data_IF_541191576899
#
_entry.id   IF_541191576899
#
_cell.length_a   1.000
_cell.length_b   1.000
_cell.length_c   1.000
_cell.angle_alpha   90.00
_cell.angle_beta   90.00
_cell.angle_gamma   90.00
#
_symmetry.space_group_name_H-M   'P 1'
#
loop_
_entity.id
_entity.type
_entity.pdbx_description
1 polymer ?
#
# COMPACT_ATOMS: atom_id res chain seq x y z
N UNK A 1 -11.28 92.34 0.51
CA UNK A 1 -11.83 91.01 0.44
C UNK A 1 -12.69 91.13 -1.20
N UNK A 2 -12.23 89.53 -1.80
CA UNK A 2 -12.63 88.53 -2.29
C UNK A 2 -11.56 87.66 -2.55
N UNK A 3 -12.38 86.47 -2.46
CA UNK A 3 -11.59 85.10 -2.64
C UNK A 3 -11.51 85.09 -4.40
N UNK A 4 -10.71 84.26 -4.69
CA UNK A 4 -11.23 83.13 -5.43
C UNK A 4 -10.14 81.42 -5.73
N UNK A 5 -11.20 81.02 -6.04
CA UNK A 5 -10.41 79.40 -6.03
C UNK A 5 -9.68 78.58 -7.00
N UNK A 6 -9.24 77.52 -7.00
CA UNK A 6 -8.91 76.41 -7.62
C UNK A 6 -7.16 76.67 -8.54
N UNK A 7 -6.77 75.82 -8.06
CA UNK A 7 -6.43 74.95 -9.51
C UNK A 7 -5.07 73.61 -8.46
N UNK A 8 -5.10 72.18 -9.03
CA UNK A 8 -4.56 71.78 -8.92
C UNK A 8 -2.86 71.39 -9.05
N UNK A 9 -2.29 70.40 -8.59
CA UNK A 9 -1.33 69.42 -9.16
C UNK A 9 -1.37 68.35 -8.12
N UNK A 10 -0.94 67.15 -9.19
CA UNK A 10 -1.13 65.74 -8.93
C UNK A 10 1.01 65.91 -8.41
N UNK A 11 0.72 65.07 -7.33
CA UNK A 11 2.20 64.21 -7.09
C UNK A 11 1.95 62.91 -7.13
N UNK A 12 2.89 62.24 -7.92
CA UNK A 12 3.07 60.77 -8.30
C UNK A 12 4.15 60.22 -6.58
N UNK A 13 3.52 59.49 -5.94
CA UNK A 13 4.75 58.97 -5.01
C UNK A 13 5.20 57.52 -5.24
N UNK A 14 6.33 57.59 -6.29
CA UNK A 14 7.04 56.42 -6.70
C UNK A 14 7.27 55.21 -5.03
N UNK A 15 6.22 54.39 -4.91
CA UNK A 15 6.99 53.33 -3.67
C UNK A 15 8.15 52.48 -4.37
N UNK A 16 9.20 52.61 -3.80
CA UNK A 16 10.01 51.35 -3.84
C UNK A 16 9.55 49.66 -4.25
N UNK A 17 9.67 49.10 -5.17
CA UNK A 17 9.22 47.49 -4.92
C UNK A 17 10.39 46.47 -4.57
N UNK A 18 10.46 46.50 -3.31
CA UNK A 18 11.48 45.76 -2.95
C UNK A 18 11.62 43.96 -3.25
N UNK A 19 12.41 43.63 -3.73
CA UNK A 19 12.67 42.55 -4.88
C UNK A 19 13.65 41.86 -3.78
N UNK A 20 12.70 41.43 -3.12
CA UNK A 20 13.44 39.97 -2.03
C UNK A 20 13.65 38.65 -3.32
N UNK A 21 15.17 38.48 -3.85
CA UNK A 21 15.91 37.48 -4.21
C UNK A 21 16.16 36.15 -3.42
N UNK A 22 14.73 35.12 -3.36
CA UNK A 22 14.86 34.23 -2.74
C UNK A 22 15.67 33.37 -3.32
N UNK A 23 17.11 32.88 -2.79
CA UNK A 23 17.77 32.05 -3.05
C UNK A 23 17.32 30.94 -2.78
N UNK A 24 16.29 30.34 -4.07
CA UNK A 24 16.21 28.70 -3.48
C UNK A 24 17.25 27.78 -3.16
N UNK A 25 17.93 27.71 -1.92
CA UNK A 25 18.84 26.29 -1.54
C UNK A 25 18.32 25.19 -2.18
N UNK A 26 18.43 24.88 -2.86
CA UNK A 26 18.49 23.68 -3.43
C UNK A 26 19.27 22.71 -2.38
N UNK A 27 18.30 21.96 -1.60
CA UNK A 27 19.14 20.96 -0.42
C UNK A 27 19.89 19.63 -1.81
N UNK A 28 20.75 20.09 -1.36
CA UNK A 28 21.85 18.48 -2.22
C UNK A 28 21.62 17.28 -0.80
N UNK A 29 20.78 16.67 -1.37
CA UNK A 29 20.68 15.39 -0.58
C UNK A 29 21.56 14.66 -0.53
N UNK A 30 22.04 15.01 0.37
CA UNK A 30 23.54 13.79 0.83
C UNK A 30 22.97 12.15 0.31
N UNK A 31 23.26 11.06 -0.36
CA UNK A 31 23.03 10.34 -0.06
C UNK A 31 23.42 9.03 1.12
N UNK A 32 22.40 9.06 1.15
CA UNK A 32 21.86 7.91 2.74
C UNK A 32 23.06 6.54 2.20
N UNK A 33 23.26 5.81 3.64
CA UNK A 33 23.82 4.57 3.38
C UNK A 33 22.75 3.53 2.24
N UNK A 34 23.89 3.17 1.95
CA UNK A 34 23.30 1.72 0.58
C UNK A 34 22.69 0.62 1.30
N UNK A 35 21.45 0.09 0.61
CA UNK A 35 20.79 -0.71 1.37
C UNK A 35 21.48 -2.62 0.82
N UNK A 36 21.43 -3.06 2.52
CA UNK A 36 21.38 -4.25 2.21
C UNK A 36 20.26 -5.28 1.94
N UNK A 37 20.70 -6.26 0.93
CA UNK A 37 19.68 -7.09 0.73
C UNK A 37 19.37 -8.57 1.70
N UNK A 38 18.53 -8.84 2.38
CA UNK A 38 18.89 -9.57 3.71
C UNK A 38 17.88 -11.11 3.03
N UNK A 39 17.04 -11.38 2.35
CA UNK A 39 17.12 -12.38 1.53
C UNK A 39 15.97 -11.98 0.53
N UNK A 40 16.20 -13.16 -0.29
CA UNK A 40 15.15 -13.49 -1.89
C UNK A 40 14.60 -14.58 -1.65
N UNK A 41 12.82 -14.85 -1.95
CA UNK A 41 11.90 -15.08 -1.73
C UNK A 41 11.27 -15.50 -3.26
N UNK A 42 10.77 -17.06 -4.12
CA UNK A 42 10.74 -17.15 -4.91
C UNK A 42 9.38 -17.82 -5.03
N UNK A 43 8.14 -17.62 -5.74
CA UNK A 43 6.84 -18.66 -5.27
C UNK A 43 6.08 -18.33 -6.72
N UNK A 44 4.97 -19.48 -6.62
CA UNK A 44 4.01 -19.25 -7.92
C UNK A 44 3.95 -20.50 -8.76
N UNK A 45 3.54 -20.73 -10.07
CA UNK A 45 3.17 -21.59 -10.86
C UNK A 45 4.02 -21.11 -12.08
N UNK A 46 3.78 -21.99 -13.34
CA UNK A 46 3.81 -22.20 -14.34
C UNK A 46 3.26 -21.05 -15.16
N UNK A 47 2.19 -20.09 -14.16
CA UNK A 47 1.56 -18.91 -15.38
C UNK A 47 2.27 -17.91 -14.59
N UNK A 48 2.54 -17.67 -13.40
CA UNK A 48 2.03 -16.55 -12.74
C UNK A 48 3.68 -16.79 -11.63
N UNK A 49 4.39 -15.68 -11.78
CA UNK A 49 5.70 -16.20 -10.31
C UNK A 49 5.80 -14.78 -9.73
N UNK A 50 6.00 -14.78 -8.57
CA UNK A 50 6.24 -13.52 -7.73
C UNK A 50 7.55 -13.90 -6.87
N UNK A 51 8.75 -12.81 -7.36
CA UNK A 51 10.18 -12.68 -6.68
C UNK A 51 9.72 -11.52 -5.53
N UNK A 52 10.09 -11.77 -4.57
CA UNK A 52 10.55 -10.96 -3.46
C UNK A 52 11.48 -10.61 -3.24
N UNK A 53 12.64 -9.33 -2.87
CA UNK A 53 13.71 -9.38 -2.45
C UNK A 53 13.62 -8.30 -1.19
N UNK A 54 13.43 -8.80 -0.05
CA UNK A 54 13.64 -8.10 1.76
C UNK A 54 15.11 -7.50 1.56
N UNK A 55 15.02 -6.60 1.73
CA UNK A 55 15.82 -5.25 1.55
C UNK A 55 15.64 -4.29 3.48
N UNK A 56 16.76 -3.97 3.50
CA UNK A 56 16.89 -3.04 5.09
C UNK A 56 16.09 -1.42 4.68
N UNK A 57 16.90 -1.34 3.68
CA UNK A 57 16.41 0.09 3.36
C UNK A 57 15.42 0.08 1.95
N UNK A 58 14.93 1.45 1.79
CA UNK A 58 14.15 1.70 0.54
C UNK A 58 14.76 1.69 -0.86
N UNK A 59 14.53 1.27 -1.59
CA UNK A 59 15.37 0.64 -2.82
C UNK A 59 14.25 0.93 -3.94
N UNK A 60 14.22 2.48 -4.89
CA UNK A 60 13.64 1.77 -6.40
C UNK A 60 14.07 1.36 -7.33
N UNK A 61 14.02 0.22 -7.59
CA UNK A 61 14.20 -0.17 -9.27
C UNK A 61 14.47 -0.28 -9.93
N UNK A 62 15.02 0.06 -11.16
CA UNK A 62 14.61 0.77 -12.98
C UNK A 62 14.97 -1.11 -13.62
N UNK A 63 14.13 -1.03 -14.32
CA UNK A 63 13.83 -2.16 -15.48
C UNK A 63 15.06 -1.85 -16.44
N UNK A 64 15.28 -3.13 -16.58
CA UNK A 64 16.51 -2.51 -18.17
C UNK A 64 16.41 -4.54 -18.38
N UNK A 65 14.97 -4.20 -19.12
CA UNK A 65 14.28 -5.06 -20.19
C UNK A 65 14.12 -4.33 -21.49
N UNK A 66 14.90 -5.05 -22.73
CA UNK A 66 14.85 -5.19 -23.57
C UNK A 66 14.13 -6.59 -23.47
N UNK A 67 13.60 -6.90 -24.70
CA UNK A 67 12.82 -8.08 -25.37
C UNK A 67 14.31 -8.96 -25.61
N UNK A 68 14.57 -9.87 -24.46
CA UNK A 68 15.81 -10.75 -24.80
C UNK A 68 15.15 -12.20 -25.10
N UNK A 69 15.35 -12.73 -26.36
CA UNK A 69 15.28 -13.77 -27.02
C UNK A 69 15.96 -15.10 -26.05
N UNK A 70 16.97 -14.56 -24.99
CA UNK A 70 17.53 -15.75 -23.68
C UNK A 70 16.53 -16.22 -22.76
N UNK A 71 15.14 -15.52 -22.62
CA UNK A 71 14.33 -15.85 -21.73
C UNK A 71 15.31 -15.36 -20.28
N UNK A 72 15.45 -14.25 -20.59
CA UNK A 72 15.87 -13.63 -19.34
C UNK A 72 15.21 -12.59 -18.99
N UNK A 73 15.24 -12.18 -17.75
CA UNK A 73 14.73 -10.78 -17.19
C UNK A 73 15.97 -10.25 -16.49
N UNK A 74 16.36 -9.04 -16.48
CA UNK A 74 17.31 -8.18 -15.87
C UNK A 74 16.40 -6.64 -15.29
N UNK A 75 17.30 -6.77 -13.71
CA UNK A 75 16.64 -5.41 -12.99
C UNK A 75 17.61 -4.74 -12.28
N UNK A 76 18.25 -3.35 -12.44
CA UNK A 76 18.55 -2.78 -11.77
C UNK A 76 18.37 -2.28 -10.56
N UNK A 77 18.72 -2.47 -9.16
CA UNK A 77 18.51 -1.78 -8.37
C UNK A 77 19.86 -1.20 -7.61
N UNK A 78 19.48 0.56 -8.12
CA UNK A 78 20.86 1.09 -7.40
C UNK A 78 20.63 1.25 -5.94
N UNK A 79 21.96 1.74 -5.44
CA UNK A 79 22.06 1.96 -4.11
C UNK A 79 21.32 0.65 -2.96
N UNK A 80 22.55 -0.25 -3.47
CA UNK A 80 22.67 -1.51 -3.00
C UNK A 80 23.82 -2.12 -2.36
N UNK A 81 23.95 -2.49 -1.30
CA UNK A 81 24.85 -2.73 -0.93
C UNK A 81 26.11 -4.03 -1.93
N UNK A 82 26.68 -4.31 -2.72
CA UNK A 82 27.35 -5.61 -2.88
C UNK A 82 28.45 -6.02 -2.01
N UNK A 83 28.82 -5.62 -1.19
CA UNK A 83 30.20 -5.96 -0.20
C UNK A 83 30.89 -7.72 0.05
N UNK A 84 29.15 -7.64 0.20
CA UNK A 84 29.17 -9.69 0.81
C UNK A 84 29.14 -10.26 -0.38
N UNK A 85 29.08 -9.93 -1.79
CA UNK A 85 29.62 -10.87 -2.92
C UNK A 85 28.10 -11.14 -3.77
N UNK A 86 28.03 -11.82 -4.98
CA UNK A 86 27.14 -11.97 -5.65
C UNK A 86 26.34 -13.31 -4.94
N UNK A 87 25.00 -13.09 -4.97
CA UNK A 87 23.91 -13.81 -4.67
C UNK A 87 23.03 -14.58 -5.80
N UNK A 88 22.95 -15.83 -5.44
CA UNK A 88 21.95 -16.75 -6.57
C UNK A 88 21.37 -17.77 -5.75
N UNK A 89 20.26 -18.20 -6.40
CA UNK A 89 19.55 -19.22 -5.85
C UNK A 89 18.19 -19.79 -6.67
N UNK A 90 17.66 -21.23 -6.39
CA UNK A 90 16.44 -21.45 -7.39
C UNK A 90 15.07 -20.92 -7.16
N UNK A 91 14.64 -20.83 -8.04
CA UNK A 91 13.16 -20.23 -8.69
C UNK A 91 12.42 -21.25 -8.48
N UNK A 92 11.28 -20.86 -8.70
CA UNK A 92 9.58 -21.78 -8.83
C UNK A 92 8.77 -20.91 -9.97
N UNK A 93 8.17 -22.02 -10.57
CA UNK A 93 7.37 -21.79 -11.43
C UNK A 93 7.94 -21.04 -12.42
N UNK A 94 7.60 -19.73 -13.00
CA UNK A 94 8.14 -19.59 -14.92
C UNK A 94 9.55 -18.96 -14.33
N UNK A 95 10.02 -18.75 -12.94
CA UNK A 95 11.23 -18.28 -12.89
C UNK A 95 12.15 -19.70 -12.26
N UNK A 96 13.41 -20.34 -12.84
CA UNK A 96 14.23 -21.20 -12.51
C UNK A 96 15.08 -21.04 -11.73
N UNK A 97 15.90 -19.66 -12.31
CA UNK A 97 16.97 -19.43 -10.87
C UNK A 97 16.84 -17.94 -10.69
N UNK A 98 17.70 -17.52 -10.28
CA UNK A 98 17.89 -15.89 -9.96
C UNK A 98 19.11 -15.72 -9.44
N UNK A 99 19.62 -14.52 -9.78
CA UNK A 99 21.24 -13.82 -9.67
C UNK A 99 21.57 -12.89 -9.25
N UNK A 100 21.91 -12.51 -8.55
CA UNK A 100 22.58 -10.71 -8.22
C UNK A 100 23.92 -10.92 -8.07
N UNK A 101 24.31 -9.74 -9.23
CA UNK A 101 25.52 -9.52 -8.98
C UNK A 101 25.46 -7.80 -8.62
N UNK A 102 26.86 -7.46 -8.99
CA UNK A 102 27.26 -5.91 -8.71
C UNK A 102 26.77 -5.23 -10.00
N UNK A 103 26.44 -4.17 -9.93
CA UNK A 103 26.54 -3.11 -11.35
C UNK A 103 26.98 -2.06 -10.05
N UNK A 104 26.88 -1.11 -11.52
CA UNK A 104 27.37 0.27 -11.36
C UNK A 104 26.46 0.98 -10.68
N UNK A 105 26.91 1.32 -8.95
CA UNK A 105 26.26 1.82 -8.33
C UNK A 105 25.26 1.10 -7.32
N UNK A 106 25.09 -0.19 -7.01
CA UNK A 106 23.76 -1.06 -6.71
C UNK A 106 24.00 -2.48 -6.86
N UNK A 107 22.76 -2.88 -7.43
CA UNK A 107 22.78 -4.54 -7.72
C UNK A 107 22.34 -4.77 -9.12
N UNK A 108 22.31 -5.83 -9.67
CA UNK A 108 21.96 -5.99 -11.30
C UNK A 108 21.49 -7.55 -10.50
N UNK A 109 19.83 -7.37 -10.74
CA UNK A 109 19.18 -9.00 -10.68
C UNK A 109 18.71 -9.51 -11.70
N UNK A 110 18.95 -10.65 -12.51
CA UNK A 110 18.71 -11.61 -13.48
C UNK A 110 18.02 -12.83 -12.90
N UNK A 111 17.18 -13.36 -13.92
CA UNK A 111 16.51 -14.17 -13.49
C UNK A 111 16.22 -14.86 -14.52
N UNK A 112 16.74 -16.34 -15.24
CA UNK A 112 16.23 -17.29 -15.81
C UNK A 112 14.92 -17.55 -16.38
N UNK A 113 14.18 -17.71 -16.83
CA UNK A 113 12.65 -18.00 -17.24
C UNK A 113 12.14 -19.61 -18.30
N UNK A 114 11.33 -19.73 -17.35
CA UNK A 114 11.33 -21.08 -17.87
C UNK A 114 10.82 -21.21 -19.43
N UNK A 115 9.73 -20.08 -19.67
CA UNK A 115 9.11 -19.07 -21.14
C UNK A 115 8.74 -18.13 -21.27
N UNK A 116 8.96 -17.22 -22.26
CA UNK A 116 8.38 -16.20 -22.60
C UNK A 116 7.61 -15.68 -21.68
N UNK A 117 7.60 -14.38 -20.99
CA UNK A 117 7.04 -13.99 -19.90
C UNK A 117 7.55 -12.27 -19.69
N UNK A 118 6.66 -11.47 -19.52
CA UNK A 118 6.60 -9.97 -19.40
C UNK A 118 6.33 -10.13 -17.34
N UNK A 119 7.19 -9.12 -16.87
CA UNK A 119 6.93 -8.08 -15.77
C UNK A 119 5.80 -7.65 -15.80
N UNK A 120 5.10 -8.18 -14.95
CA UNK A 120 3.82 -7.36 -15.00
C UNK A 120 3.35 -6.40 -14.01
N UNK A 121 4.19 -6.27 -13.07
CA UNK A 121 4.45 -5.18 -11.57
C UNK A 121 5.45 -5.41 -11.28
N UNK A 122 5.91 -4.07 -10.44
CA UNK A 122 7.22 -3.85 -9.74
C UNK A 122 6.91 -3.07 -9.00
N UNK A 123 6.64 -3.17 -7.31
CA UNK A 123 6.61 -2.44 -6.68
C UNK A 123 7.70 -2.32 -5.55
N UNK A 124 7.82 -1.34 -4.37
CA UNK A 124 8.24 -1.47 -3.40
C UNK A 124 7.55 -1.24 -2.08
N UNK A 125 7.78 -2.01 -1.14
CA UNK A 125 6.41 -2.26 0.13
C UNK A 125 7.55 -1.76 1.15
N UNK A 126 7.00 -1.23 1.97
CA UNK A 126 7.86 -0.23 3.41
C UNK A 126 7.47 -1.33 3.96
N UNK A 127 8.49 -1.28 5.13
CA UNK A 127 8.20 -2.15 6.70
C UNK A 127 6.56 -1.58 6.84
N UNK A 128 6.05 -2.91 7.66
CA UNK A 128 4.48 -2.19 8.12
C UNK A 128 3.99 -3.84 8.39
N UNK A 129 2.51 -4.34 9.26
CA UNK A 129 2.38 -5.71 9.43
C UNK A 129 3.65 -6.27 9.98
N UNK A 130 4.41 -6.22 11.32
CA UNK A 130 5.05 -7.11 11.78
C UNK A 130 6.40 -7.06 11.16
N UNK A 131 6.81 -6.91 9.51
CA UNK A 131 7.64 -6.93 8.87
C UNK A 131 8.64 -5.83 9.11
N UNK A 132 9.79 -5.63 9.48
CA UNK A 132 10.66 -4.76 9.87
C UNK A 132 11.39 -4.70 8.33
N UNK A 133 11.31 -4.74 7.34
CA UNK A 133 12.25 -4.98 6.13
C UNK A 133 10.71 -4.42 5.06
N UNK A 134 12.15 -3.61 3.88
CA UNK A 134 11.37 -3.32 2.48
C UNK A 134 11.70 -4.67 2.01
N UNK A 135 10.35 -4.50 1.23
CA UNK A 135 10.14 -5.91 0.33
C UNK A 135 9.86 -5.19 -1.55
N UNK A 136 11.13 -5.66 -2.21
CA UNK A 136 10.74 -5.42 -3.37
C UNK A 136 10.30 -6.44 -4.12
N UNK A 137 9.55 -6.54 -4.93
CA UNK A 137 7.96 -7.22 -5.56
C UNK A 137 8.41 -7.32 -6.89
N UNK A 138 8.62 -8.30 -7.50
CA UNK A 138 8.43 -8.39 -9.12
C UNK A 138 7.59 -9.62 -9.05
N UNK A 139 6.54 -9.41 -10.00
CA UNK A 139 5.73 -9.81 -10.64
C UNK A 139 5.76 -10.63 -11.59
N UNK A 140 5.86 -11.83 -12.63
CA UNK A 140 6.44 -12.37 -13.67
C UNK A 140 4.96 -13.30 -13.95
N UNK A 141 4.54 -12.73 -15.55
CA UNK A 141 3.21 -13.43 -16.06
C UNK A 141 3.51 -14.05 -17.26
N UNK A 142 3.41 -15.37 -17.52
CA UNK A 142 3.89 -15.96 -18.98
C UNK A 142 3.03 -15.19 -20.00
N UNK A 143 3.77 -15.09 -21.21
CA UNK A 143 3.05 -15.21 -22.57
C UNK A 143 1.44 -15.23 -22.47
N UNK A 144 0.89 -14.71 -23.12
CA UNK A 144 -0.74 -15.47 -23.11
C UNK A 144 -1.12 -15.88 -22.46
N UNK A 145 -0.94 -15.94 -20.63
CA UNK A 145 -1.61 -16.76 -19.98
C UNK A 145 -3.20 -15.63 -19.65
N UNK A 146 -4.30 -16.24 -18.94
CA UNK A 146 -5.50 -15.60 -18.60
C UNK A 146 -4.82 -15.08 -17.66
N UNK A 147 -5.25 -13.56 -17.03
CA UNK A 147 -4.91 -12.71 -16.09
C UNK A 147 -5.38 -13.14 -14.22
N UNK A 148 -4.62 -14.33 -13.86
CA UNK A 148 -4.78 -14.83 -12.67
C UNK A 148 -3.76 -14.47 -11.89
N UNK A 149 -3.85 -14.09 -10.35
CA UNK A 149 -3.06 -13.60 -9.59
C UNK A 149 -2.11 -14.38 -9.00
N UNK A 150 -0.85 -14.44 -8.49
CA UNK A 150 0.08 -15.02 -8.59
C UNK A 150 -0.13 -15.48 -6.86
N UNK A 151 -0.74 -16.49 -7.07
CA UNK A 151 -0.76 -17.01 -5.55
C UNK A 151 0.49 -17.92 -4.82
N UNK A 152 1.43 -17.46 -4.09
CA UNK A 152 2.02 -18.24 -3.06
C UNK A 152 1.42 -19.56 -2.92
N UNK A 153 2.12 -20.76 -3.89
CA UNK A 153 1.55 -21.83 -3.60
C UNK A 153 1.20 -22.47 -2.25
N UNK A 154 -0.51 -22.22 -1.81
CA UNK A 154 -0.68 -22.87 -0.39
C UNK A 154 -0.26 -24.62 -0.21
N UNK A 155 0.80 -24.40 0.78
CA UNK A 155 1.00 -26.07 0.62
C UNK A 155 -0.39 -26.58 0.92
N UNK A 156 -0.29 -27.70 0.04
CA UNK A 156 -1.61 -28.46 0.22
C UNK A 156 -1.54 -29.23 1.66
N UNK A 157 -2.63 -28.45 2.39
CA UNK A 157 -3.32 -29.22 3.59
C UNK A 157 -4.43 -29.42 3.28
N UNK A 158 -4.48 -30.54 2.78
CA UNK A 158 -6.13 -31.36 2.32
C UNK A 158 -6.83 -31.19 3.67
N UNK A 159 -7.51 -29.83 3.65
CA UNK A 159 -8.63 -29.35 4.86
C UNK A 159 -9.83 -30.47 4.91
N UNK A 160 -10.47 -30.58 5.90
CA UNK A 160 -11.30 -31.37 5.99
C UNK A 160 -12.75 -30.95 5.58
N UNK A 161 -13.55 -31.27 4.57
CA UNK A 161 -14.77 -30.67 4.16
C UNK A 161 -15.43 -30.80 5.28
N UNK A 162 -15.74 -29.02 5.98
CA UNK A 162 -17.17 -28.97 6.77
C UNK A 162 -18.14 -29.03 6.15
N UNK A 163 -19.09 -29.44 6.69
CA UNK A 163 -20.39 -29.72 6.20
C UNK A 163 -21.40 -28.38 6.03
N UNK A 164 -21.70 -28.50 5.15
CA UNK A 164 -22.62 -26.88 4.34
C UNK A 164 -23.49 -26.77 5.57
N UNK A 165 -23.70 -25.34 5.96
CA UNK A 165 -25.06 -24.86 6.62
C UNK A 165 -24.80 -23.53 6.56
N UNK A 166 -25.27 -22.25 6.85
CA UNK A 166 -26.80 -22.28 5.85
C UNK A 166 -26.61 -21.19 4.62
N UNK A 167 -28.02 -20.74 4.28
CA UNK A 167 -28.36 -19.82 3.12
C UNK A 167 -28.41 -18.41 3.74
N UNK A 168 -27.65 -18.35 4.85
CA UNK A 168 -27.57 -16.63 4.92
C UNK A 168 -26.44 -15.70 4.43
N UNK A 169 -26.92 -14.58 4.02
CA UNK A 169 -26.32 -13.34 3.81
C UNK A 169 -24.83 -13.23 5.03
N UNK A 170 -23.56 -13.37 4.26
CA UNK A 170 -22.78 -12.76 4.96
C UNK A 170 -22.47 -11.60 5.21
N UNK A 171 -22.58 -10.73 6.43
CA UNK A 171 -21.60 -9.59 6.44
C UNK A 171 -20.76 -9.36 7.27
N UNK A 172 -19.58 -8.61 6.52
CA UNK A 172 -18.26 -8.50 7.82
C UNK A 172 -18.34 -7.23 7.94
N UNK A 173 -17.98 -7.00 9.07
CA UNK A 173 -18.31 -5.68 9.84
C UNK A 173 -16.34 -5.09 10.11
N UNK A 174 -15.93 -4.24 9.32
CA UNK A 174 -14.66 -3.79 10.00
C UNK A 174 -14.88 -2.67 11.26
N UNK A 175 -14.01 -3.38 12.21
CA UNK A 175 -13.68 -1.91 13.28
C UNK A 175 -12.52 -0.90 13.50
N UNK A 176 -12.54 0.20 11.92
CA UNK A 176 -11.48 1.05 11.87
C UNK A 176 -10.25 0.96 12.47
N UNK A 177 -9.52 0.61 12.85
CA UNK A 177 -8.02 0.86 13.72
C UNK A 177 -7.60 0.27 14.84
N UNK A 178 -7.32 0.10 16.13
CA UNK A 178 -6.97 -1.23 17.20
C UNK A 178 -5.60 -0.99 17.71
N UNK A 179 -5.39 -1.55 18.85
CA UNK A 179 -3.92 -1.54 19.66
C UNK A 179 -3.58 -0.57 19.49
N UNK A 180 -2.54 -0.36 18.74
CA UNK A 180 -1.20 1.04 18.87
C UNK A 180 -1.68 1.41 17.39
N UNK A 181 -2.38 1.29 16.78
CA UNK A 181 -3.40 2.66 15.93
C UNK A 181 -4.19 2.89 16.77
N UNK A 182 -4.30 4.51 16.94
CA UNK A 182 -6.04 4.74 17.45
C UNK A 182 -6.83 5.55 16.99
N UNK A 183 -5.98 6.28 15.65
CA UNK A 183 -7.20 6.64 14.60
C UNK A 183 -6.85 8.36 15.38
N UNK A 184 -8.10 8.60 15.03
CA UNK A 184 -8.66 10.18 15.03
C UNK A 184 -8.86 10.32 16.62
N UNK A 185 -8.21 11.57 17.02
CA UNK A 185 -8.28 11.50 18.94
C UNK A 185 -8.85 12.37 18.84
N UNK A 186 -9.98 12.44 19.75
CA UNK A 186 -10.98 13.50 20.27
C UNK A 186 -10.50 13.96 21.81
N UNK A 187 -11.93 14.91 22.06
CA UNK A 187 -11.16 15.50 23.76
C UNK A 187 -11.19 14.09 24.51
N UNK A 188 -11.96 13.39 24.61
CA UNK A 188 -11.43 12.05 26.00
C UNK A 188 -11.95 10.73 25.09
N UNK A 189 -11.44 10.62 23.99
CA UNK A 189 -12.42 8.91 23.39
C UNK A 189 -11.34 8.81 21.96
N UNK A 190 -10.62 7.74 21.99
CA UNK A 190 -9.88 7.38 20.48
C UNK A 190 -10.99 7.10 19.50
N UNK A 191 -10.15 6.88 18.03
CA UNK A 191 -11.27 6.59 17.00
C UNK A 191 -11.52 5.10 16.98
N UNK A 192 -10.74 4.18 17.51
CA UNK A 192 -10.27 2.82 17.89
C UNK A 192 -11.62 2.28 18.83
N UNK A 193 -11.85 3.11 19.66
CA UNK A 193 -13.04 2.68 20.81
C UNK A 193 -14.17 2.93 20.28
N UNK A 194 -14.50 3.77 19.54
CA UNK A 194 -15.69 4.11 18.91
C UNK A 194 -16.19 3.00 17.77
N UNK A 195 -15.18 3.00 17.09
CA UNK A 195 -15.58 2.18 15.94
C UNK A 195 -15.72 0.80 16.08
N UNK A 196 -14.60 0.16 17.39
CA UNK A 196 -15.71 -1.19 18.82
C UNK A 196 -16.46 -1.05 18.25
N UNK A 197 -16.71 -0.03 19.35
CA UNK A 197 -18.27 0.20 20.16
C UNK A 197 -19.22 -0.30 19.05
N UNK A 198 -19.26 0.68 17.70
CA UNK A 198 -20.14 0.14 16.95
C UNK A 198 -20.05 -1.09 16.30
N UNK A 199 -18.73 -1.46 15.57
CA UNK A 199 -19.20 -2.40 15.13
C UNK A 199 -19.97 -3.62 16.20
N UNK A 200 -19.67 -4.11 17.34
CA UNK A 200 -20.07 -4.75 18.44
C UNK A 200 -21.84 -4.41 18.40
N UNK A 201 -22.20 -3.30 18.79
CA UNK A 201 -23.61 -3.05 18.43
C UNK A 201 -24.32 -3.51 17.00
N UNK A 202 -23.52 -2.96 15.82
CA UNK A 202 -24.16 -3.35 14.72
C UNK A 202 -24.77 -5.06 14.70
N UNK A 203 -23.30 -5.39 14.72
CA UNK A 203 -23.25 -7.15 15.07
C UNK A 203 -24.64 -8.21 15.72
N UNK A 204 -24.74 -6.95 16.81
CA UNK A 204 -25.46 -7.34 17.89
C UNK A 204 -27.04 -7.35 17.31
N UNK A 205 -27.27 -6.26 16.41
CA UNK A 205 -28.94 -5.87 15.23
C UNK A 205 -28.74 -6.74 14.96
N UNK A 206 -27.68 -6.43 13.81
CA UNK A 206 -27.99 -7.81 12.92
C UNK A 206 -27.89 -9.37 12.85
N UNK A 207 -27.55 -9.63 14.51
CA UNK A 207 -27.69 -11.56 14.30
C UNK A 207 -29.33 -11.18 15.50
N UNK A 208 -29.87 -10.20 15.90
CA UNK A 208 -30.59 -10.19 16.50
C UNK A 208 -32.20 -10.30 15.10
N UNK A 209 -31.69 -9.94 13.89
CA UNK A 209 -32.94 -9.99 12.84
C UNK A 209 -32.75 -11.83 12.71
N UNK A 210 -31.84 -12.38 12.90
CA UNK A 210 -31.41 -14.11 12.19
C UNK A 210 -31.42 -14.14 10.81
N UNK A 211 -31.14 -13.07 9.73
CA UNK A 211 -31.42 -13.04 8.22
C UNK A 211 -29.92 -13.03 7.82
N UNK A 212 -28.75 -12.78 8.77
CA UNK A 212 -27.16 -12.52 8.38
C UNK A 212 -26.22 -13.73 9.77
N UNK A 213 -25.20 -14.18 8.82
CA UNK A 213 -24.01 -14.41 9.21
C UNK A 213 -23.18 -13.30 9.51
N UNK A 214 -23.25 -13.06 10.86
CA UNK A 214 -21.95 -11.83 10.87
C UNK A 214 -20.60 -12.31 11.69
N UNK A 215 -19.46 -11.22 10.48
CA UNK A 215 -18.14 -12.04 11.09
C UNK A 215 -18.02 -10.17 11.59
N UNK A 216 -16.81 -10.37 12.23
CA UNK A 216 -15.96 -9.12 12.85
C UNK A 216 -14.25 -9.31 11.88
N UNK A 217 -13.72 -8.30 11.71
CA UNK A 217 -12.14 -8.42 11.29
C UNK A 217 -11.57 -8.50 12.81
N UNK A 218 -12.12 -7.89 13.88
CA UNK A 218 -11.79 -7.72 15.51
C UNK A 218 -12.91 -7.76 16.13
N UNK A 219 -13.12 -8.23 17.57
CA UNK A 219 -13.68 -8.15 18.64
C UNK A 219 -13.32 -7.17 20.09
N UNK A 220 -11.98 -7.30 19.85
CA UNK A 220 -11.15 -6.45 20.71
C UNK A 220 -10.09 -5.41 20.50
N UNK A 221 -9.70 -4.99 21.10
CA UNK A 221 -8.66 -3.48 20.79
C UNK A 221 -7.25 -5.02 20.67
N UNK A 222 -7.39 -4.74 19.11
CA UNK A 222 -6.17 -5.61 18.30
C UNK A 222 -6.31 -4.80 17.31
N UNK A 223 -4.86 -4.54 16.52
CA UNK A 223 -4.39 -4.04 15.33
C UNK A 223 -4.81 -4.97 14.41
N UNK A 224 -5.39 -4.89 13.50
CA UNK A 224 -5.69 -5.71 12.04
C UNK A 224 -4.98 -4.78 11.18
N UNK A 225 -4.11 -5.66 10.16
CA UNK A 225 -3.38 -4.78 8.91
C UNK A 225 -4.90 -4.77 8.09
N UNK A 226 -4.69 -3.62 7.33
CA UNK A 226 -5.65 -3.52 6.27
C UNK A 226 -5.97 -4.82 5.14
N UNK A 227 -4.99 -4.99 4.33
CA UNK A 227 -5.10 -6.83 3.85
C UNK A 227 -5.22 -8.02 5.00
N UNK A 228 -5.19 -8.27 5.63
CA UNK A 228 -6.01 -9.02 6.60
C UNK A 228 -7.34 -8.44 6.84
N UNK A 229 -7.88 -7.41 7.09
CA UNK A 229 -9.69 -7.13 7.10
C UNK A 229 -9.96 -7.31 5.62
N UNK A 230 -9.45 -7.49 4.32
CA UNK A 230 -9.95 -7.74 2.84
C UNK A 230 -9.70 -9.66 2.76
N UNK A 231 -8.61 -9.68 3.57
CA UNK A 231 -8.81 -11.57 3.62
C UNK A 231 -9.16 -12.24 4.67
N UNK A 232 -9.95 -11.66 5.89
CA UNK A 232 -10.84 -12.20 6.75
C UNK A 232 -12.46 -12.16 5.69
N UNK A 233 -12.73 -11.14 4.98
CA UNK A 233 -13.89 -10.86 4.60
C UNK A 233 -14.13 -11.84 3.01
N UNK A 234 -12.69 -12.35 2.75
CA UNK A 234 -12.68 -13.29 1.78
C UNK A 234 -12.61 -14.76 1.63
N UNK A 235 -12.17 -14.92 2.94
CA UNK A 235 -12.08 -15.99 3.46
C UNK A 235 -13.47 -16.93 4.14
N UNK A 236 -14.17 -15.57 4.31
CA UNK A 236 -15.50 -15.89 5.26
C UNK A 236 -16.80 -15.88 3.97
N UNK A 237 -16.58 -15.64 2.51
CA UNK A 237 -17.17 -15.39 1.21
C UNK A 237 -18.39 -14.29 1.75
N UNK A 238 -17.82 -13.20 1.85
CA UNK A 238 -18.79 -12.27 2.45
C UNK A 238 -19.54 -11.59 1.08
N UNK A 239 -20.89 -11.46 1.35
CA UNK A 239 -22.15 -11.06 0.69
C UNK A 239 -21.83 -9.17 0.61
N UNK A 240 -21.11 -8.34 1.75
CA UNK A 240 -21.01 -7.04 2.01
C UNK A 240 -19.91 -6.97 3.23
N UNK A 241 -19.52 -6.04 2.79
CA UNK A 241 -18.12 -5.70 4.00
C UNK A 241 -18.58 -4.11 4.19
N UNK A 242 -18.31 -3.75 5.44
CA UNK A 242 -18.37 -2.96 5.73
C UNK A 242 -17.81 -2.21 6.78
N UNK A 243 -16.70 -0.93 6.59
CA UNK A 243 -15.71 -0.31 7.17
C UNK A 243 -16.50 1.01 8.38
N UNK A 244 -16.36 0.52 9.33
CA UNK A 244 -16.63 1.97 10.24
C UNK A 244 -15.30 2.26 10.96
N UNK A 245 -15.57 4.17 10.47
CA UNK A 245 -14.29 5.21 10.91
C UNK A 245 -15.36 6.22 11.31
N UNK A 246 -14.33 7.13 12.33
CA UNK A 246 -14.92 7.76 13.30
C UNK A 246 -14.13 8.97 13.01
N UNK A 247 -13.69 9.52 11.52
CA UNK A 247 -12.67 10.52 11.09
C UNK A 247 -12.87 12.04 11.36
N UNK A 248 -12.01 12.54 11.79
CA UNK A 248 -11.84 13.91 12.33
C UNK A 248 -10.93 14.72 11.42
N UNK A 249 -11.52 15.79 10.71
CA UNK A 249 -10.82 16.42 9.96
C UNK A 249 -10.08 18.54 10.71
N UNK A 250 -9.63 18.98 9.66
CA UNK A 250 -8.75 19.97 10.80
C UNK A 250 -9.95 21.03 10.73
N UNK A 251 -10.98 21.03 10.21
CA UNK A 251 -12.20 22.01 10.55
C UNK A 251 -13.38 21.31 11.23
N UNK A 252 -13.04 21.90 12.63
CA UNK A 252 -14.16 21.71 13.99
C UNK A 252 -15.53 21.50 13.26
N UNK A 253 -15.79 22.34 12.45
CA UNK A 253 -17.54 22.68 12.62
C UNK A 253 -17.62 21.40 11.12
N UNK A 254 -17.28 20.88 10.90
CA UNK A 254 -17.86 19.91 9.96
C UNK A 254 -18.27 18.27 10.74
N UNK A 255 -19.45 18.16 10.60
CA UNK A 255 -19.98 16.88 11.69
C UNK A 255 -21.00 15.97 10.31
N UNK A 256 -21.58 15.21 11.21
CA UNK A 256 -22.25 14.40 9.96
C UNK A 256 -21.96 13.18 9.76
N UNK A 257 -22.99 12.48 9.29
CA UNK A 257 -23.11 10.74 9.13
C UNK A 257 -22.54 10.91 7.29
N UNK A 258 -21.09 10.15 6.81
CA UNK A 258 -21.05 9.78 5.50
C UNK A 258 -21.02 8.22 5.48
N UNK A 259 -20.64 8.33 3.52
CA UNK A 259 -20.86 6.43 3.08
C UNK A 259 -19.94 6.79 1.99
N UNK A 260 -18.71 6.26 2.18
CA UNK A 260 -17.69 6.08 0.84
C UNK A 260 -18.00 4.46 -0.15
N UNK A 261 -18.78 4.66 -1.38
CA UNK A 261 -17.98 3.84 -1.63
C UNK A 261 -16.85 3.30 -2.64
N UNK A 262 -16.32 2.24 -3.34
CA UNK A 262 -14.86 2.26 -3.42
C UNK A 262 -15.44 2.88 -5.55
N UNK A 263 -14.88 4.19 -6.02
CA UNK A 263 -14.32 4.52 -7.64
C UNK A 263 -13.28 4.29 -8.06
N UNK A 264 -13.56 3.47 -8.94
CA UNK A 264 -12.05 2.98 -9.80
C UNK A 264 -11.19 4.57 -9.93
N UNK A 265 -11.65 5.50 -9.68
CA UNK A 265 -11.32 7.04 -10.08
C UNK A 265 -11.24 7.73 -8.76
N UNK A 266 -11.35 6.80 -7.74
CA UNK A 266 -11.30 7.53 -6.71
C UNK A 266 -10.81 7.00 -5.22
N UNK A 267 -9.97 5.67 -5.53
CA UNK A 267 -9.61 4.82 -4.96
C UNK A 267 -7.84 5.71 -4.11
N UNK A 268 -7.37 6.04 -4.62
CA UNK A 268 -6.48 7.25 -4.37
C UNK A 268 -6.66 8.21 -3.39
N UNK A 269 -8.12 8.83 -3.35
CA UNK A 269 -8.46 9.81 -2.56
C UNK A 269 -9.08 9.61 -1.28
N UNK A 270 -9.35 8.17 -1.02
CA UNK A 270 -9.86 7.81 0.02
C UNK A 270 -9.04 6.72 0.77
N UNK A 271 -7.88 6.39 0.46
CA UNK A 271 -6.87 6.10 0.98
C UNK A 271 -6.03 7.09 1.49
N UNK A 272 -5.83 8.41 0.85
CA UNK A 272 -4.92 9.48 1.27
C UNK A 272 -6.22 10.37 2.82
N UNK A 273 -7.25 9.85 2.85
CA UNK A 273 -8.25 10.39 3.71
C UNK A 273 -8.68 10.29 4.97
N UNK A 274 -8.81 8.64 4.71
CA UNK A 274 -9.53 7.56 5.62
C UNK A 274 -8.34 6.66 6.46
N UNK A 275 -7.01 6.94 5.96
CA UNK A 275 -6.24 5.63 6.09
C UNK A 275 -4.78 6.47 6.05
N UNK A 276 -4.32 7.63 5.95
CA UNK A 276 -3.23 7.96 5.81
C UNK A 276 -3.38 9.34 6.43
N UNK A 277 -3.00 9.42 7.95
CA UNK A 277 -2.70 10.94 8.48
C UNK A 277 -1.78 10.41 9.15
#
# INVERSE_FOLDING_TARGET
>A
DRRPSAIGRWLRFLAPVLVLGGVAAAGVSHPGPDAGILKVRVGGDAAQTRVVIELDRAVAGKLLSGEDPARQAVITLPRVDMSAGDMSGDGAGLVKNWRIDEAAGGARLRFDLARSAVVKRRFLLSPGDGIKTYRYVVDFSAEGAPAQRPGFAKAVVEEPVLPAAPSRRVVVIDAGHGGHDVGAEGASTHEKDLNLAAALALRDVLKATGRYHVVLTRDTDAFIPLEQRVKIARRANADLFISLHSDAGSDPSLHGATVYTLSDKGADRVARHVFDK
#
